data_IF_549786211723
#
_entry.id   IF_549786211723
#
_cell.length_a   1.000
_cell.length_b   1.000
_cell.length_c   1.000
_cell.angle_alpha   90.00
_cell.angle_beta   90.00
_cell.angle_gamma   90.00
#
_symmetry.space_group_name_H-M   'P 1'
#
loop_
_entity.id
_entity.type
_entity.pdbx_description
1 polymer ?
#
# COMPACT_ATOMS: atom_id res chain seq x y z
N UNK A 1 31.41 6.95 -51.44
CA UNK A 1 31.11 7.99 -52.95
C UNK A 1 29.66 8.39 -53.08
N UNK A 2 29.34 9.20 -53.08
CA UNK A 2 28.63 10.30 -53.57
C UNK A 2 26.41 9.95 -52.73
N UNK A 3 26.18 10.10 -51.71
CA UNK A 3 24.72 11.33 -51.67
C UNK A 3 24.37 11.53 -53.08
N UNK A 4 23.10 11.72 -52.16
CA UNK A 4 21.83 12.42 -52.93
C UNK A 4 20.66 12.55 -52.04
N UNK A 5 20.39 13.54 -51.51
CA UNK A 5 19.70 14.30 -50.95
C UNK A 5 18.48 15.33 -52.05
N UNK A 6 17.42 15.29 -51.71
CA UNK A 6 16.35 16.28 -52.64
C UNK A 6 15.18 16.72 -51.67
N UNK A 7 15.03 17.83 -52.49
CA UNK A 7 13.96 19.27 -52.27
C UNK A 7 12.87 19.31 -50.96
N UNK A 8 13.19 20.47 -50.94
CA UNK A 8 12.41 21.85 -51.17
C UNK A 8 10.54 22.18 -51.05
N UNK A 9 9.99 22.38 -50.77
CA UNK A 9 9.60 24.12 -50.56
C UNK A 9 8.86 24.84 -49.52
N UNK A 10 8.88 25.88 -48.86
CA UNK A 10 8.91 27.63 -49.50
C UNK A 10 7.23 27.96 -48.97
N UNK A 11 7.23 28.72 -47.80
CA UNK A 11 6.31 29.74 -47.81
C UNK A 11 6.58 30.74 -46.53
N UNK A 12 7.14 31.63 -46.14
CA UNK A 12 7.12 33.56 -46.63
C UNK A 12 6.64 34.39 -45.63
N UNK A 13 7.14 35.26 -45.45
CA UNK A 13 6.92 36.38 -44.87
C UNK A 13 6.07 36.89 -43.35
N UNK A 14 6.04 37.72 -42.56
CA UNK A 14 5.37 38.65 -41.93
C UNK A 14 6.58 39.00 -40.76
N UNK A 15 6.77 40.14 -41.10
CA UNK A 15 7.69 41.78 -40.70
C UNK A 15 8.10 41.68 -38.65
N UNK A 16 8.96 42.48 -38.96
CA UNK A 16 9.89 42.88 -37.59
C UNK A 16 9.04 44.48 -37.16
N UNK A 17 8.94 44.59 -36.23
CA UNK A 17 9.02 45.82 -35.32
C UNK A 17 10.03 45.39 -33.98
N UNK A 18 10.97 46.61 -33.87
CA UNK A 18 12.09 46.21 -32.73
C UNK A 18 12.21 47.95 -32.58
N UNK A 19 11.55 48.26 -31.13
CA UNK A 19 11.87 49.49 -30.39
C UNK A 19 12.41 48.93 -29.12
N UNK A 20 13.79 49.56 -28.69
CA UNK A 20 14.56 49.13 -27.27
C UNK A 20 13.70 50.88 -26.60
N UNK A 21 14.01 50.49 -25.17
CA UNK A 21 14.73 51.26 -24.12
C UNK A 21 14.45 51.19 -22.76
N UNK A 22 15.32 50.42 -22.07
CA UNK A 22 15.36 50.28 -20.04
C UNK A 22 15.76 51.81 -20.08
N UNK A 23 15.36 51.93 -18.48
CA UNK A 23 15.34 52.66 -17.49
C UNK A 23 14.59 53.54 -16.85
N UNK A 24 14.42 53.97 -15.59
CA UNK A 24 14.98 53.43 -14.22
C UNK A 24 14.80 53.62 -13.14
N UNK A 25 14.77 54.01 -12.13
CA UNK A 25 14.48 54.47 -10.48
C UNK A 25 12.98 55.04 -10.33
N UNK A 26 12.31 55.15 -9.26
CA UNK A 26 12.36 54.83 -7.64
C UNK A 26 11.57 55.11 -6.62
N UNK A 27 11.63 54.77 -5.43
CA UNK A 27 11.43 54.68 -4.32
C UNK A 27 10.10 54.81 -3.66
N UNK A 28 10.10 53.82 -2.40
CA UNK A 28 9.45 54.02 -1.54
C UNK A 28 8.43 55.17 -0.71
N UNK A 29 8.02 54.40 0.98
CA UNK A 29 7.63 55.04 1.81
C UNK A 29 6.11 55.44 2.26
N UNK A 30 6.15 55.46 3.40
CA UNK A 30 4.76 55.54 4.76
C UNK A 30 3.56 54.81 4.59
N UNK A 31 3.33 53.84 5.93
CA UNK A 31 2.49 54.35 6.95
C UNK A 31 1.17 54.67 6.92
N UNK A 32 0.67 54.08 8.14
CA UNK A 32 -0.64 54.04 8.80
C UNK A 32 -0.76 53.00 10.14
N UNK A 33 -1.08 53.79 11.18
CA UNK A 33 -1.03 53.14 12.68
C UNK A 33 -2.01 52.68 13.12
N UNK A 34 -2.67 52.05 13.85
CA UNK A 34 -3.07 52.19 14.61
C UNK A 34 -4.59 51.15 15.17
N UNK A 35 -4.09 50.39 16.43
CA UNK A 35 -4.89 49.84 17.76
C UNK A 35 -6.31 50.15 17.75
N UNK A 36 -7.78 49.50 18.15
CA UNK A 36 -8.27 49.98 19.32
C UNK A 36 -8.85 48.34 20.21
N UNK A 37 -8.54 48.34 20.80
CA UNK A 37 -9.03 47.21 21.95
C UNK A 37 -10.60 48.07 22.61
N UNK A 38 -11.69 47.39 22.68
CA UNK A 38 -12.25 47.13 24.24
C UNK A 38 -13.22 46.12 24.40
N UNK A 39 -12.93 46.30 25.79
CA UNK A 39 -13.45 45.52 26.78
C UNK A 39 -15.14 44.75 27.34
N UNK A 40 -15.43 43.92 28.10
CA UNK A 40 -16.37 43.34 28.64
C UNK A 40 -17.62 43.12 28.42
N UNK A 41 -18.34 42.24 28.24
CA UNK A 41 -18.77 41.70 29.40
C UNK A 41 -19.96 40.36 29.87
N UNK A 42 -19.92 39.85 30.91
CA UNK A 42 -20.55 38.72 30.99
C UNK A 42 -22.01 38.43 31.35
N UNK A 43 -22.70 37.77 31.00
CA UNK A 43 -24.22 37.33 31.14
C UNK A 43 -24.17 35.71 31.62
N UNK A 44 -24.22 35.57 33.14
CA UNK A 44 -24.99 34.37 33.49
C UNK A 44 -26.43 33.73 33.37
N UNK A 45 -26.69 32.80 33.56
CA UNK A 45 -28.04 32.00 33.75
C UNK A 45 -28.41 30.82 32.88
N UNK A 46 -28.58 30.05 32.93
CA UNK A 46 -29.52 29.36 34.23
C UNK A 46 -29.53 27.65 33.94
N UNK A 47 -29.25 26.80 35.31
CA UNK A 47 -29.39 25.02 35.54
C UNK A 47 -30.61 24.86 34.82
N UNK A 48 -30.60 23.92 35.05
CA UNK A 48 -31.33 22.20 35.02
C UNK A 48 -31.54 21.73 33.99
N UNK A 49 -31.80 20.07 33.85
CA UNK A 49 -31.18 18.96 33.89
C UNK A 49 -31.01 17.85 33.09
N UNK A 50 -29.90 17.22 32.93
CA UNK A 50 -30.09 16.01 32.47
C UNK A 50 -31.05 14.82 32.83
N UNK A 51 -31.34 13.99 32.09
CA UNK A 51 -30.68 12.60 31.78
C UNK A 51 -30.49 12.10 30.24
N UNK A 52 -29.73 11.60 29.82
CA UNK A 52 -29.21 10.34 30.36
C UNK A 52 -27.22 9.94 29.78
N UNK A 53 -26.84 9.84 31.09
CA UNK A 53 -25.23 8.94 30.56
C UNK A 53 -25.08 8.15 29.73
N UNK A 54 -24.80 8.21 28.80
CA UNK A 54 -24.47 6.92 27.77
C UNK A 54 -23.32 6.43 28.29
N UNK A 55 -22.54 5.18 28.43
CA UNK A 55 -21.46 4.68 29.47
C UNK A 55 -20.19 5.23 28.41
N UNK A 56 -19.21 5.89 28.96
CA UNK A 56 -18.17 6.23 28.35
C UNK A 56 -17.34 4.92 28.34
N UNK A 57 -17.18 3.89 27.38
CA UNK A 57 -15.95 3.05 27.02
C UNK A 57 -14.91 4.06 26.56
N UNK A 58 -14.33 3.85 27.52
CA UNK A 58 -12.93 3.91 27.36
C UNK A 58 -12.23 2.73 25.88
N UNK A 59 -12.06 3.60 24.77
CA UNK A 59 -11.71 2.42 23.58
C UNK A 59 -10.45 1.79 23.89
N UNK A 60 -10.03 1.09 24.02
CA UNK A 60 -8.55 0.52 24.12
C UNK A 60 -7.50 0.85 23.28
N UNK A 61 -8.25 1.77 22.08
CA UNK A 61 -7.34 1.56 20.91
C UNK A 61 -7.31 2.97 20.41
N UNK A 62 -7.81 4.28 20.85
CA UNK A 62 -8.09 5.67 20.90
C UNK A 62 -7.25 6.30 21.93
N UNK A 63 -6.24 7.54 21.88
CA UNK A 63 -5.70 7.99 22.71
C UNK A 63 -6.28 9.52 22.86
N UNK A 64 -7.42 9.39 23.05
CA UNK A 64 -7.94 11.23 23.04
C UNK A 64 -8.28 11.89 21.69
N UNK A 65 -9.16 13.02 21.72
CA UNK A 65 -9.57 13.90 20.28
C UNK A 65 -8.29 14.52 20.16
N UNK A 66 -8.18 14.77 18.81
CA UNK A 66 -7.71 16.07 17.93
C UNK A 66 -7.67 17.21 18.42
N UNK A 67 -7.25 17.73 19.95
CA UNK A 67 -7.17 18.89 20.28
C UNK A 67 -5.49 19.79 19.88
N UNK A 68 -5.52 20.21 19.08
CA UNK A 68 -4.98 21.36 18.85
C UNK A 68 -3.36 21.26 19.97
N UNK A 69 -2.58 20.25 20.14
CA UNK A 69 -1.13 20.29 20.05
C UNK A 69 -0.33 19.20 19.06
N UNK A 70 0.91 19.89 18.43
CA UNK A 70 2.05 19.38 17.42
C UNK A 70 2.55 18.27 18.34
N UNK A 71 1.46 17.18 19.09
CA UNK A 71 2.12 15.89 19.68
C UNK A 71 1.93 14.87 18.82
N UNK A 72 3.42 14.68 17.62
CA UNK A 72 2.72 13.30 17.30
C UNK A 72 3.25 12.56 17.61
N UNK A 73 3.03 12.07 19.18
CA UNK A 73 3.72 11.05 19.68
C UNK A 73 2.72 9.68 20.18
N UNK A 74 1.97 9.55 19.45
CA UNK A 74 1.19 8.17 19.10
C UNK A 74 -0.09 8.40 18.54
N UNK A 75 -0.25 8.79 17.13
CA UNK A 75 -1.75 8.77 17.09
C UNK A 75 -2.31 6.78 16.39
N UNK A 76 -1.66 6.02 16.95
CA UNK A 76 -2.15 4.48 16.92
C UNK A 76 -1.18 4.02 18.30
N UNK A 77 -1.71 3.00 18.77
CA UNK A 77 -1.53 2.53 19.72
C UNK A 77 -0.59 1.45 19.91
N UNK A 78 0.53 0.67 20.86
CA UNK A 78 1.50 0.11 20.99
C UNK A 78 0.90 -1.41 20.08
N UNK A 79 -0.42 -1.80 20.55
CA UNK A 79 -0.64 -3.19 20.28
C UNK A 79 -0.79 -2.82 18.76
N UNK A 80 -1.48 -1.71 18.00
CA UNK A 80 -1.29 -1.47 16.35
C UNK A 80 0.21 -1.99 15.75
N UNK A 81 0.70 -0.90 16.21
CA UNK A 81 2.22 -1.23 15.71
C UNK A 81 2.52 -2.93 15.76
N UNK A 82 2.78 -3.48 17.40
CA UNK A 82 3.08 -4.68 17.27
C UNK A 82 2.31 -5.81 16.34
N UNK A 83 1.05 -5.61 16.01
CA UNK A 83 0.29 -6.34 15.44
C UNK A 83 0.65 -6.42 14.09
N UNK A 84 1.00 -5.15 13.25
CA UNK A 84 2.16 -4.78 11.85
C UNK A 84 3.18 -5.78 12.02
N UNK A 85 4.28 -5.23 12.92
CA UNK A 85 5.51 -5.76 12.84
C UNK A 85 5.27 -7.68 13.13
N UNK A 86 4.36 -8.36 13.98
CA UNK A 86 3.60 -9.48 13.56
C UNK A 86 3.23 -9.91 12.84
N UNK A 87 3.67 -9.14 11.55
CA UNK A 87 2.84 -9.65 10.02
C UNK A 87 1.55 -9.90 10.11
N UNK A 88 0.38 -9.26 10.73
CA UNK A 88 -1.07 -9.34 10.52
C UNK A 88 -1.64 -7.66 10.40
N UNK A 89 -2.83 -8.03 10.17
CA UNK A 89 -3.32 -6.99 9.45
C UNK A 89 -4.03 -6.37 11.32
N UNK A 90 -3.71 -5.04 11.26
CA UNK A 90 -4.29 -4.27 12.08
C UNK A 90 -5.38 -3.45 12.07
N UNK A 91 -6.73 -3.07 12.56
CA UNK A 91 -7.68 -2.82 12.25
C UNK A 91 -8.04 -1.51 13.80
N UNK A 92 -8.22 0.21 12.98
CA UNK A 92 -8.05 0.68 14.15
C UNK A 92 -10.00 1.71 13.68
N UNK A 93 -10.90 0.89 14.08
CA UNK A 93 -11.87 1.43 14.34
C UNK A 93 -12.04 2.84 14.81
N UNK A 94 -13.79 3.42 13.82
CA UNK A 94 -13.30 5.03 14.87
C UNK A 94 -12.50 5.66 14.55
N UNK A 95 -11.54 5.40 13.59
CA UNK A 95 -9.85 6.57 13.19
C UNK A 95 -10.51 8.11 12.82
N UNK A 96 -11.48 8.21 12.10
CA UNK A 96 -11.99 9.45 11.56
C UNK A 96 -13.51 9.44 12.14
N UNK A 97 -14.40 10.87 12.18
CA UNK A 97 -15.62 10.97 12.50
C UNK A 97 -16.67 10.64 11.73
N UNK A 98 -17.00 9.75 12.26
CA UNK A 98 -18.99 9.75 11.00
C UNK A 98 -19.21 10.39 10.39
N UNK A 99 -18.80 12.16 10.83
CA UNK A 99 -19.34 13.38 9.69
C UNK A 99 -18.14 13.46 8.44
N UNK A 100 -16.86 13.08 9.25
CA UNK A 100 -15.86 12.71 8.09
C UNK A 100 -15.81 11.68 7.46
N UNK A 101 -15.98 10.81 8.12
CA UNK A 101 -16.53 9.40 7.40
C UNK A 101 -17.39 10.00 5.66
N UNK A 102 -18.78 10.43 6.57
CA UNK A 102 -19.40 10.84 5.24
C UNK A 102 -19.24 11.76 4.50
N UNK A 103 -18.48 12.84 5.09
CA UNK A 103 -18.02 13.79 4.00
C UNK A 103 -17.36 12.99 2.48
N UNK A 104 -16.70 12.36 3.11
CA UNK A 104 -15.63 11.66 1.81
C UNK A 104 -15.98 10.59 1.54
N UNK A 105 -17.11 9.63 1.81
CA UNK A 105 -18.07 9.39 1.12
C UNK A 105 -19.06 10.06 -0.12
N UNK A 106 -19.80 10.87 0.41
CA UNK A 106 -20.38 11.81 -0.28
C UNK A 106 -19.43 12.44 -1.62
N UNK A 107 -18.26 12.55 -1.41
CA UNK A 107 -17.41 13.29 -2.26
C UNK A 107 -16.96 12.51 -3.35
N UNK A 108 -16.69 10.97 -2.89
CA UNK A 108 -16.73 9.84 -3.83
C UNK A 108 -17.23 9.40 -4.66
N UNK A 109 -18.96 9.36 -4.20
CA UNK A 109 -19.85 9.30 -4.53
C UNK A 109 -20.39 9.71 -5.67
N UNK A 110 -20.27 11.64 -5.34
CA UNK A 110 -20.59 12.14 -6.99
C UNK A 110 -19.30 12.28 -7.59
N UNK A 111 -18.14 12.14 -7.27
CA UNK A 111 -17.20 12.05 -8.73
C UNK A 111 -17.04 10.61 -8.95
N UNK A 112 -17.96 9.64 -8.78
CA UNK A 112 -18.59 8.47 -9.39
C UNK A 112 -19.40 8.96 -10.26
N UNK A 113 -20.47 9.04 -9.79
CA UNK A 113 -21.63 9.63 -10.59
C UNK A 113 -21.32 10.72 -11.98
N UNK A 114 -20.47 11.80 -11.57
CA UNK A 114 -19.83 12.55 -12.38
C UNK A 114 -18.91 12.23 -12.97
N UNK A 115 -18.47 10.89 -13.23
CA UNK A 115 -17.71 9.57 -14.16
C UNK A 115 -16.70 9.89 -13.80
N UNK A 116 -15.77 10.36 -13.21
CA UNK A 116 -14.83 10.34 -12.87
C UNK A 116 -13.72 9.30 -12.41
N UNK A 117 -14.58 8.51 -12.18
CA UNK A 117 -13.69 6.83 -11.98
C UNK A 117 -13.45 6.12 -13.38
N UNK A 118 -11.88 5.14 -12.73
CA UNK A 118 -11.81 4.35 -14.23
C UNK A 118 -12.10 3.09 -13.81
N UNK A 119 -12.08 2.14 -14.73
CA UNK A 119 -12.07 0.73 -14.50
C UNK A 119 -10.82 0.22 -14.08
N UNK A 120 -10.61 -0.50 -13.03
CA UNK A 120 -9.40 -1.05 -13.00
C UNK A 120 -9.47 -2.61 -13.70
N UNK A 121 -8.01 -2.76 -14.19
CA UNK A 121 -7.79 -3.98 -14.86
C UNK A 121 -7.80 -5.59 -14.09
N UNK A 122 -7.44 -5.06 -12.50
CA UNK A 122 -7.09 -6.05 -11.47
C UNK A 122 -8.58 -7.10 -11.13
N UNK A 123 -9.08 -5.94 -11.39
CA UNK A 123 -10.67 -7.07 -10.99
C UNK A 123 -11.37 -7.58 -12.00
N UNK A 124 -11.19 -9.15 -12.28
CA UNK A 124 -11.42 -10.30 -12.64
C UNK A 124 -12.67 -10.37 -12.87
N UNK A 125 -13.52 -10.55 -13.83
CA UNK A 125 -14.93 -10.42 -13.96
C UNK A 125 -15.70 -11.70 -14.31
N UNK A 126 -16.12 -12.39 -13.64
CA UNK A 126 -16.94 -13.65 -13.77
C UNK A 126 -16.48 -14.74 -13.82
N UNK A 127 -17.55 -15.96 -14.17
CA UNK A 127 -16.80 -17.24 -13.91
C UNK A 127 -16.36 -17.46 -15.79
N UNK A 128 -16.86 -16.03 -16.61
CA UNK A 128 -16.49 -15.92 -18.17
C UNK A 128 -15.24 -15.58 -18.59
N UNK A 129 -14.39 -16.03 -19.44
CA UNK A 129 -13.72 -14.93 -19.86
C UNK A 129 -13.96 -14.12 -21.13
N UNK A 130 -15.29 -13.43 -21.15
CA UNK A 130 -15.64 -13.20 -22.16
C UNK A 130 -16.55 -11.78 -21.50
N UNK A 131 -16.80 -11.55 -20.42
CA UNK A 131 -17.68 -10.93 -19.92
C UNK A 131 -16.90 -9.20 -20.07
N UNK A 132 -18.00 -8.52 -20.39
CA UNK A 132 -17.99 -7.23 -20.45
C UNK A 132 -17.93 -6.18 -19.31
N UNK A 133 -16.55 -5.22 -19.26
CA UNK A 133 -16.86 -4.77 -18.26
C UNK A 133 -18.16 -4.41 -17.87
N UNK A 134 -19.09 -4.33 -16.61
CA UNK A 134 -19.95 -3.10 -16.26
C UNK A 134 -19.76 -2.12 -14.88
N UNK A 135 -19.60 -1.31 -15.46
CA UNK A 135 -19.58 -0.11 -14.78
C UNK A 135 -20.15 0.01 -13.50
N UNK A 136 -21.44 -0.32 -13.17
CA UNK A 136 -22.00 -0.75 -12.67
C UNK A 136 -22.13 -1.50 -11.31
N UNK A 137 -21.67 -3.05 -11.36
CA UNK A 137 -20.85 -4.04 -11.24
C UNK A 137 -19.93 -4.08 -10.61
N UNK A 138 -18.95 -3.42 -11.28
CA UNK A 138 -17.27 -3.85 -10.82
C UNK A 138 -16.72 -3.41 -10.28
N UNK A 139 -15.48 -3.17 -10.07
CA UNK A 139 -14.27 -2.63 -8.93
C UNK A 139 -13.98 -1.19 -9.95
N UNK A 140 -14.26 -0.13 -9.77
CA UNK A 140 -14.19 1.34 -10.34
C UNK A 140 -12.84 1.91 -9.23
N UNK A 141 -12.66 2.88 -9.61
CA UNK A 141 -11.19 3.55 -8.81
C UNK A 141 -10.61 5.10 -9.46
N UNK A 142 -11.22 5.55 -8.28
CA UNK A 142 -10.76 6.96 -8.62
C UNK A 142 -8.96 7.28 -8.41
N UNK A 143 -8.22 6.89 -9.50
CA UNK A 143 -6.78 6.92 -9.59
C UNK A 143 -6.08 8.51 -8.71
N UNK A 144 -5.01 8.69 -8.44
CA UNK A 144 -4.08 9.39 -7.89
C UNK A 144 -4.25 10.35 -9.15
N UNK A 145 -3.85 11.03 -9.93
CA UNK A 145 -4.44 11.81 -11.29
C UNK A 145 -5.49 12.30 -10.99
N UNK A 146 -6.44 11.63 -11.10
CA UNK A 146 -7.78 12.47 -10.74
C UNK A 146 -7.92 13.06 -9.04
N UNK A 147 -7.60 12.16 -8.28
CA UNK A 147 -7.30 12.93 -6.84
C UNK A 147 -7.10 14.05 -6.78
N UNK A 148 -5.94 14.37 -7.60
CA UNK A 148 -4.89 15.28 -7.10
C UNK A 148 -5.87 16.90 -8.06
N UNK A 149 -6.64 16.27 -8.63
CA UNK A 149 -7.55 17.39 -9.55
C UNK A 149 -8.36 18.45 -8.80
N UNK A 150 -7.92 19.70 -8.47
CA UNK A 150 -8.44 20.68 -8.00
C UNK A 150 -9.76 21.34 -8.23
N UNK A 151 -10.17 20.58 -9.43
CA UNK A 151 -11.26 21.26 -10.07
C UNK A 151 -12.41 20.27 -10.24
N UNK A 152 -12.93 19.19 -9.55
CA UNK A 152 -13.42 18.50 -9.27
C UNK A 152 -14.03 17.93 -7.73
N UNK A 153 -15.07 17.30 -7.49
CA UNK A 153 -15.04 17.23 -6.50
C UNK A 153 -15.31 18.28 -5.11
N UNK A 154 -14.72 17.62 -4.17
CA UNK A 154 -14.74 18.22 -2.85
C UNK A 154 -12.76 18.38 -2.19
N UNK A 155 -11.72 19.24 -3.35
CA UNK A 155 -10.61 18.87 -3.02
C UNK A 155 -10.19 18.85 -2.26
N UNK A 156 -10.54 20.60 -1.36
CA UNK A 156 -10.09 20.70 -0.20
C UNK A 156 -10.21 19.79 1.14
N UNK A 157 -11.22 18.80 1.00
CA UNK A 157 -11.52 18.04 1.96
C UNK A 157 -10.63 16.45 1.74
N UNK A 158 -10.75 15.75 0.35
CA UNK A 158 -10.06 14.79 -0.45
C UNK A 158 -8.14 15.09 0.48
N UNK A 159 -7.93 16.39 -0.50
CA UNK A 159 -6.51 16.36 -0.42
C UNK A 159 -6.02 17.14 0.83
N UNK A 160 -6.82 18.19 1.55
CA UNK A 160 -5.66 19.18 2.46
C UNK A 160 -5.95 18.35 3.75
N UNK A 161 -7.18 18.12 4.41
CA UNK A 161 -7.43 17.69 4.78
C UNK A 161 -7.46 15.96 5.43
N UNK A 162 -8.00 15.35 4.28
CA UNK A 162 -7.86 13.73 4.52
C UNK A 162 -6.38 13.09 4.32
N UNK A 163 -5.65 13.56 3.00
CA UNK A 163 -4.54 13.27 2.21
C UNK A 163 -3.41 13.57 3.24
N UNK A 164 -3.29 15.32 3.30
CA UNK A 164 -2.20 15.89 3.40
C UNK A 164 -2.32 15.84 4.96
N UNK A 165 -3.29 16.09 5.88
CA UNK A 165 -3.84 16.32 6.97
C UNK A 165 -3.29 15.29 8.12
N UNK A 166 -4.52 13.93 7.78
CA UNK A 166 -4.78 12.94 8.34
C UNK A 166 -3.86 12.23 8.09
N UNK A 167 -3.61 11.55 7.02
CA UNK A 167 -3.21 10.64 6.10
C UNK A 167 -0.99 10.64 6.47
N UNK A 168 -1.06 12.14 5.86
CA UNK A 168 0.32 13.25 5.79
C UNK A 168 0.90 12.45 7.67
N UNK A 169 0.28 12.72 8.43
CA UNK A 169 0.16 12.50 10.15
C UNK A 169 0.60 11.05 10.07
N UNK A 170 -0.19 10.10 9.61
CA UNK A 170 -0.13 8.77 10.26
C UNK A 170 0.92 8.13 9.61
N UNK A 171 1.37 8.56 8.03
CA UNK A 171 3.22 8.32 7.64
C UNK A 171 3.68 8.60 8.51
N UNK A 172 4.01 9.59 9.53
CA UNK A 172 4.69 10.11 10.06
C UNK A 172 4.64 9.69 11.33
N UNK A 173 4.17 8.79 12.19
CA UNK A 173 3.72 7.99 12.80
C UNK A 173 4.02 6.59 12.82
N UNK A 174 3.32 6.14 11.65
CA UNK A 174 4.33 5.15 10.82
C UNK A 174 5.47 4.33 10.93
N UNK A 175 6.31 5.80 10.54
CA UNK A 175 7.89 5.85 10.19
C UNK A 175 8.78 6.10 11.71
N UNK A 176 8.15 6.61 12.75
CA UNK A 176 8.91 6.90 13.75
C UNK A 176 8.55 4.74 14.32
N UNK A 177 7.16 4.45 14.66
CA UNK A 177 6.97 3.35 15.53
C UNK A 177 6.81 2.21 15.10
N UNK A 178 6.98 2.07 13.99
CA UNK A 178 7.37 0.98 12.91
C UNK A 178 8.91 0.65 12.59
N UNK A 179 9.85 1.53 12.70
CA UNK A 179 11.05 2.01 12.03
C UNK A 179 11.56 1.86 11.23
N UNK A 180 10.84 2.71 10.42
CA UNK A 180 10.87 3.19 9.13
C UNK A 180 10.92 4.16 8.57
N UNK A 181 12.03 4.45 8.92
CA UNK A 181 12.62 5.87 8.72
C UNK A 181 12.35 6.64 7.32
N UNK A 182 12.37 5.53 6.02
CA UNK A 182 12.90 6.04 4.74
C UNK A 182 11.36 5.94 3.94
N UNK A 183 9.92 6.08 5.50
CA UNK A 183 9.05 6.32 5.13
C UNK A 183 8.64 7.72 5.03
N UNK A 184 9.47 8.57 5.51
CA UNK A 184 9.96 10.30 5.61
C UNK A 184 11.02 10.82 5.18
N UNK A 185 11.67 10.24 4.20
CA UNK A 185 12.79 10.72 3.29
C UNK A 185 12.91 10.49 2.34
N UNK A 186 13.99 11.07 1.07
CA UNK A 186 14.33 10.47 -0.21
C UNK A 186 12.88 10.66 -1.49
N UNK A 187 13.18 9.93 -2.05
CA UNK A 187 12.52 10.08 -2.93
C UNK A 187 10.58 9.77 -2.63
N UNK A 188 10.16 9.12 -1.35
CA UNK A 188 9.18 8.66 -0.81
C UNK A 188 9.10 9.74 -0.53
N UNK A 189 8.90 11.07 -0.24
CA UNK A 189 8.29 12.38 -0.31
C UNK A 189 7.43 13.02 -1.20
N UNK A 190 8.19 12.78 -2.53
CA UNK A 190 8.45 13.44 -3.98
C UNK A 190 7.12 12.76 -4.51
N UNK A 191 8.04 11.61 -4.50
CA UNK A 191 7.06 9.94 -5.68
C UNK A 191 5.01 10.08 -4.97
N UNK A 192 4.29 10.36 -5.52
CA UNK A 192 3.17 10.58 -5.46
C UNK A 192 2.90 12.13 -5.11
N UNK A 193 3.56 13.36 -5.07
CA UNK A 193 3.45 14.40 -5.04
C UNK A 193 2.00 14.82 -3.95
N UNK A 194 2.56 14.49 -2.45
CA UNK A 194 1.29 13.88 -1.47
C UNK A 194 1.56 12.54 -0.83
N UNK A 195 3.07 12.47 -0.99
CA UNK A 195 3.84 10.80 -0.22
C UNK A 195 2.94 9.33 -0.10
N UNK A 196 1.73 9.72 -0.63
CA UNK A 196 0.95 8.57 -0.53
C UNK A 196 0.16 8.32 -1.80
N UNK A 197 0.24 6.89 -2.28
CA UNK A 197 -0.53 6.48 -3.52
C UNK A 197 -1.80 6.71 -2.53
N UNK A 198 -2.54 7.25 -3.05
CA UNK A 198 -3.96 7.43 -2.87
C UNK A 198 -5.42 7.57 -3.63
N UNK A 199 -6.13 6.92 -3.23
CA UNK A 199 -7.42 6.44 -4.15
C UNK A 199 -8.47 6.33 -3.45
N UNK A 200 -9.96 6.61 -3.97
CA UNK A 200 -11.02 5.86 -3.86
C UNK A 200 -11.51 4.58 -4.30
N UNK A 201 -11.72 4.25 -3.94
CA UNK A 201 -12.06 2.56 -4.53
C UNK A 201 -13.61 2.29 -4.16
N UNK A 202 -14.39 2.05 -5.45
CA UNK A 202 -15.81 1.53 -5.30
C UNK A 202 -15.89 0.33 -5.86
N UNK A 203 -16.64 -0.76 -4.90
CA UNK A 203 -17.10 -2.01 -5.48
C UNK A 203 -18.54 -2.12 -5.39
N UNK A 204 -19.05 -2.18 -6.89
CA UNK A 204 -19.99 -2.93 -7.17
C UNK A 204 -20.87 -3.65 -6.63
N UNK A 205 -22.21 -3.99 -6.32
CA UNK A 205 -22.73 -5.54 -6.26
C UNK A 205 -22.29 -6.63 -6.79
N UNK A 206 -21.34 -7.77 -6.15
CA UNK A 206 -21.31 -8.90 -6.70
C UNK A 206 -19.39 -8.61 -7.06
N UNK A 207 -19.04 -7.57 -7.17
CA UNK A 207 -17.18 -7.16 -7.10
C UNK A 207 -16.67 -7.97 -6.46
N UNK A 208 -15.66 -8.19 -6.39
CA UNK A 208 -14.31 -8.54 -6.05
C UNK A 208 -13.10 -8.87 -6.05
N UNK A 209 -12.14 -8.85 -5.46
CA UNK A 209 -10.88 -8.75 -5.85
C UNK A 209 -10.11 -9.83 -5.31
N UNK A 210 -9.37 -10.70 -6.01
CA UNK A 210 -8.45 -12.42 -6.07
C UNK A 210 -7.95 -11.92 -4.98
N UNK A 211 -7.66 -12.72 -4.15
CA UNK A 211 -6.31 -12.93 -3.78
C UNK A 211 -4.64 -12.52 -4.01
N UNK A 212 -4.22 -11.61 -3.43
CA UNK A 212 -3.01 -11.07 -4.15
C UNK A 212 -2.11 -10.28 -2.69
N UNK A 213 -0.95 -10.50 -3.17
CA UNK A 213 0.07 -9.51 -2.49
C UNK A 213 0.25 -8.07 -3.06
N UNK A 214 0.28 -6.90 -2.19
CA UNK A 214 0.34 -5.47 -2.80
C UNK A 214 1.84 -5.28 -3.13
N UNK A 215 2.62 -5.75 -2.63
CA UNK A 215 4.07 -5.61 -2.89
C UNK A 215 4.81 -6.75 -3.11
N UNK A 216 6.04 -6.77 -3.83
CA UNK A 216 6.71 -8.12 -4.47
C UNK A 216 7.97 -7.41 -4.24
N UNK A 217 9.11 -8.66 -4.27
CA UNK A 217 10.69 -7.85 -4.32
C UNK A 217 10.97 -7.65 -5.95
N UNK A 218 11.59 -6.29 -5.92
CA UNK A 218 11.73 -5.90 -7.09
C UNK A 218 12.47 -6.99 -8.20
N UNK A 219 13.60 -7.82 -7.87
CA UNK A 219 13.90 -8.85 -8.66
C UNK A 219 12.64 -9.57 -9.05
N UNK A 220 11.51 -9.94 -8.23
CA UNK A 220 10.67 -10.54 -8.73
C UNK A 220 9.55 -10.07 -10.11
N UNK A 221 9.34 -8.40 -10.36
CA UNK A 221 9.03 -8.28 -11.40
C UNK A 221 9.46 -7.50 -12.09
N UNK A 222 10.09 -8.62 -12.68
CA UNK A 222 11.46 -8.17 -14.22
C UNK A 222 11.78 -6.82 -14.46
N UNK A 223 12.05 -6.40 -15.76
CA UNK A 223 11.82 -5.27 -15.83
C UNK A 223 11.24 -3.63 -15.25
N UNK A 224 10.15 -4.03 -14.50
CA UNK A 224 9.31 -3.23 -14.23
C UNK A 224 9.51 -3.08 -12.36
N UNK A 225 10.28 -3.97 -12.00
CA UNK A 225 10.35 -3.84 -10.41
C UNK A 225 11.16 -2.89 -10.07
N UNK A 226 12.47 -2.69 -11.01
CA UNK A 226 13.26 -1.37 -11.05
C UNK A 226 12.87 0.44 -11.68
N UNK A 227 11.86 0.17 -12.40
CA UNK A 227 11.68 1.47 -13.18
C UNK A 227 10.83 2.33 -12.22
N UNK A 228 10.77 2.25 -11.01
CA UNK A 228 10.26 3.36 -9.91
C UNK A 228 11.13 3.45 -8.75
N UNK A 229 11.74 4.54 -8.58
CA UNK A 229 12.77 5.19 -7.18
C UNK A 229 12.01 4.26 -5.94
N UNK A 230 10.92 4.65 -5.60
CA UNK A 230 10.04 3.48 -4.47
C UNK A 230 9.44 2.43 -4.76
N UNK A 231 8.99 1.56 -3.64
CA UNK A 231 8.16 0.36 -3.59
C UNK A 231 7.06 0.66 -1.82
N UNK A 232 6.04 0.30 -2.37
CA UNK A 232 4.63 0.39 -1.37
C UNK A 232 5.20 -0.62 -0.38
N UNK A 233 5.19 -0.05 0.87
CA UNK A 233 5.72 -0.89 2.64
C UNK A 233 4.31 -0.60 2.93
N UNK A 234 4.11 0.29 3.74
CA UNK A 234 2.50 0.04 4.18
C UNK A 234 1.34 0.28 3.45
N UNK A 235 0.92 -0.89 3.30
CA UNK A 235 -0.76 -0.96 2.43
C UNK A 235 -2.22 -0.14 3.70
N UNK A 236 -2.65 0.75 3.63
CA UNK A 236 -4.16 1.46 4.15
C UNK A 236 -5.31 1.34 3.05
N UNK A 237 -6.31 0.88 4.56
CA UNK A 237 -7.75 1.36 3.54
C UNK A 237 -8.43 2.12 5.18
N UNK A 238 -9.54 3.00 4.41
CA UNK A 238 -10.14 3.80 5.36
C UNK A 238 -11.68 3.63 4.60
N UNK A 239 -12.10 2.41 5.64
CA UNK A 239 -13.57 1.70 4.59
C UNK A 239 -14.73 3.47 5.01
N UNK A 240 -15.31 3.58 3.78
CA UNK A 240 -16.23 4.85 3.74
C UNK A 240 -17.56 4.42 4.13
N UNK A 241 -18.28 3.12 4.30
CA UNK A 241 -19.72 2.73 4.30
C UNK A 241 -20.15 3.13 4.96
N UNK A 242 -21.36 2.80 5.04
CA UNK A 242 -23.02 3.19 6.27
C UNK A 242 -22.24 2.41 7.68
N UNK A 243 -22.30 2.98 9.15
CA UNK A 243 -21.62 2.61 10.11
C UNK A 243 -23.04 1.21 10.46
N UNK A 244 -24.04 1.11 9.90
CA UNK A 244 -25.42 -0.20 9.82
C UNK A 244 -24.54 -1.50 8.71
N UNK A 245 -23.21 -1.54 8.12
CA UNK A 245 -22.92 -2.26 7.18
C UNK A 245 -23.20 -3.78 8.33
N UNK A 246 -23.30 -4.85 7.66
CA UNK A 246 -23.68 -6.18 8.05
C UNK A 246 -23.10 -7.01 7.74
N UNK A 247 -21.68 -7.15 7.48
CA UNK A 247 -20.97 -8.51 6.64
C UNK A 247 -22.39 -9.58 6.52
N UNK A 248 -22.66 -10.13 7.31
CA UNK A 248 -23.99 -11.64 6.93
C UNK A 248 -24.24 -11.48 6.17
N UNK A 249 -24.78 -9.64 6.10
CA UNK A 249 -25.62 -9.87 4.92
C UNK A 249 -25.23 -8.69 3.88
N UNK A 250 -24.36 -8.26 4.21
CA UNK A 250 -23.99 -7.01 2.74
C UNK A 250 -22.43 -7.86 2.48
N UNK A 251 -22.12 -8.95 2.91
CA UNK A 251 -20.63 -9.40 2.52
C UNK A 251 -19.33 -8.46 2.42
N UNK A 252 -18.68 -8.65 1.12
CA UNK A 252 -17.07 -6.91 1.42
C UNK A 252 -16.13 -7.28 1.90
N UNK A 253 -16.16 -7.98 3.17
CA UNK A 253 -15.14 -8.11 3.45
C UNK A 253 -13.82 -8.22 3.41
N UNK A 254 -12.55 -7.68 3.81
CA UNK A 254 -11.24 -7.93 3.03
C UNK A 254 -11.06 -9.09 4.09
N UNK A 255 -10.59 -10.12 3.36
CA UNK A 255 -10.45 -11.45 3.61
C UNK A 255 -8.85 -11.75 3.82
N UNK A 256 -7.90 -11.93 4.70
CA UNK A 256 -6.92 -12.28 5.07
C UNK A 256 -6.34 -13.45 5.47
N UNK A 257 -5.00 -13.49 4.70
CA UNK A 257 -4.23 -14.97 5.14
C UNK A 257 -3.28 -15.06 6.16
N UNK A 258 -3.73 -14.76 7.30
CA UNK A 258 -2.56 -14.88 8.11
C UNK A 258 -1.61 -15.96 8.44
N UNK A 259 -0.08 -16.02 9.18
CA UNK A 259 0.03 -17.27 9.63
C UNK A 259 -0.16 -17.82 10.92
N UNK A 260 -0.30 -18.96 10.73
CA UNK A 260 -0.95 -20.03 12.05
C UNK A 260 -0.03 -19.58 13.01
N UNK A 261 1.80 -19.43 12.86
CA UNK A 261 2.54 -19.39 14.01
C UNK A 261 3.38 -18.11 13.60
N UNK A 262 3.17 -17.10 13.75
CA UNK A 262 4.46 -15.84 13.33
C UNK A 262 5.10 -16.10 14.13
N UNK A 263 6.28 -15.38 13.29
CA UNK A 263 7.31 -15.34 14.40
C UNK A 263 7.48 -14.99 15.35
N UNK A 264 8.28 -15.97 16.46
CA UNK A 264 8.38 -15.29 17.87
C UNK A 264 9.11 -13.93 17.68
N UNK A 265 8.80 -12.86 18.59
CA UNK A 265 9.72 -11.44 18.35
C UNK A 265 10.61 -11.97 19.18
N UNK A 266 12.06 -11.46 19.32
CA UNK A 266 11.75 -9.91 17.97
C UNK A 266 13.02 -10.29 16.31
N UNK A 267 12.10 -11.76 15.72
CA UNK A 267 12.82 -11.53 14.36
C UNK A 267 11.60 -10.91 13.26
N UNK A 268 12.45 -10.09 12.39
CA UNK A 268 11.33 -9.69 11.83
C UNK A 268 10.73 -9.93 10.68
N UNK A 269 9.73 -9.29 9.85
CA UNK A 269 8.92 -9.87 8.93
C UNK A 269 8.42 -8.92 8.33
N UNK A 270 8.26 -9.06 6.60
CA UNK A 270 7.71 -8.18 5.54
C UNK A 270 9.08 -7.14 5.12
N UNK A 271 8.63 -6.35 4.93
CA UNK A 271 9.88 -4.94 4.58
C UNK A 271 11.13 -4.66 5.39
N UNK A 272 12.17 -5.21 5.26
CA UNK A 272 13.57 -4.71 6.07
C UNK A 272 14.06 -3.19 5.72
N UNK A 273 14.95 -2.43 7.20
CA UNK A 273 15.13 -1.19 7.16
C UNK A 273 16.60 -0.79 5.88
N UNK A 274 16.86 -2.41 5.64
CA UNK A 274 18.39 -2.78 4.45
C UNK A 274 17.62 -2.39 3.30
N UNK A 275 16.62 -2.65 3.08
CA UNK A 275 15.78 -2.65 1.89
C UNK A 275 15.45 -3.90 1.19
N UNK A 276 15.72 -5.39 1.98
CA UNK A 276 15.33 -6.40 1.34
C UNK A 276 13.65 -6.41 1.73
N UNK A 277 13.15 -7.05 0.91
CA UNK A 277 11.63 -7.98 0.68
C UNK A 277 11.61 -9.09 1.82
N UNK A 278 10.99 -9.58 2.21
CA UNK A 278 10.50 -11.15 2.81
C UNK A 278 9.92 -11.48 0.85
N UNK A 279 10.33 -12.86 0.87
CA UNK A 279 9.80 -13.30 -0.22
C UNK A 279 9.16 -14.96 0.20
N UNK A 280 9.50 -15.32 1.28
CA UNK A 280 8.33 -16.70 1.80
C UNK A 280 9.10 -17.07 3.32
N UNK A 281 8.59 -18.31 3.55
CA UNK A 281 8.76 -18.93 5.02
C UNK A 281 9.52 -20.19 4.78
N UNK A 282 9.82 -20.08 6.11
CA UNK A 282 10.52 -21.95 6.55
C UNK A 282 9.76 -22.61 7.05
N UNK A 283 9.01 -23.90 6.92
CA UNK A 283 8.13 -24.00 8.13
C UNK A 283 8.58 -24.36 9.44
N UNK A 284 8.12 -24.80 10.06
CA UNK A 284 8.88 -25.49 11.50
C UNK A 284 8.56 -26.62 11.08
N UNK A 285 9.75 -27.73 12.08
CA UNK A 285 9.64 -28.89 11.59
C UNK A 285 9.65 -29.60 13.53
N UNK A 286 9.89 -30.87 13.58
CA UNK A 286 9.97 -31.46 14.45
C UNK A 286 11.34 -31.18 15.54
N UNK A 287 12.78 -30.88 14.92
CA UNK A 287 13.67 -30.61 15.47
C UNK A 287 13.95 -29.15 15.22
N UNK A 288 13.40 -28.18 14.15
CA UNK A 288 13.78 -26.90 14.32
C UNK A 288 12.23 -26.14 14.28
N UNK A 289 11.54 -25.84 15.75
CA UNK A 289 10.10 -25.81 15.68
C UNK A 289 9.79 -24.10 15.67
N UNK A 290 10.66 -22.91 14.83
CA UNK A 290 10.72 -21.97 14.87
C UNK A 290 10.19 -21.59 13.19
N UNK A 291 9.44 -21.05 12.75
CA UNK A 291 8.85 -20.44 11.46
C UNK A 291 9.80 -19.56 11.19
N UNK A 292 10.30 -19.29 10.09
CA UNK A 292 11.54 -18.09 10.06
C UNK A 292 10.94 -17.20 8.35
N UNK A 293 10.99 -15.94 8.65
CA UNK A 293 10.74 -15.64 7.39
C UNK A 293 12.04 -15.36 6.90
N UNK A 294 11.78 -15.52 5.17
CA UNK A 294 12.88 -15.81 3.86
C UNK A 294 12.81 -14.31 3.45
N UNK A 295 14.02 -14.00 3.07
CA UNK A 295 14.44 -12.61 2.57
C UNK A 295 14.84 -12.37 1.53
N UNK A 296 15.17 -11.69 0.41
CA UNK A 296 15.98 -11.75 -0.79
C UNK A 296 16.78 -10.53 -1.03
N UNK A 297 18.24 -10.77 -0.91
CA UNK A 297 19.13 -10.13 -0.41
C UNK A 297 19.64 -10.02 -2.30
N UNK A 298 19.14 -8.71 -2.91
CA UNK A 298 19.70 -8.56 -4.10
C UNK A 298 21.33 -7.46 -4.16
N UNK A 299 21.61 -7.69 -3.55
CA UNK A 299 23.81 -6.98 -3.28
C UNK A 299 24.17 -7.97 -2.83
N UNK A 300 24.61 -9.20 -3.24
CA UNK A 300 25.68 -9.93 -3.26
C UNK A 300 27.23 -9.56 -4.09
N UNK A 301 27.17 -8.71 -4.74
CA UNK A 301 28.37 -8.74 -5.45
C UNK A 301 29.25 -8.39 -5.15
N UNK A 302 29.37 -7.74 -3.95
CA UNK A 302 30.84 -7.16 -3.26
C UNK A 302 31.81 -8.89 -2.73
N UNK A 303 30.57 -9.74 -2.31
CA UNK A 303 31.26 -10.94 -1.83
C UNK A 303 31.79 -11.94 -3.07
N UNK A 304 31.23 -11.95 -4.43
CA UNK A 304 31.32 -12.48 -5.57
C UNK A 304 33.08 -12.79 -6.06
N UNK A 305 33.62 -11.44 -5.89
CA UNK A 305 34.84 -11.40 -6.23
C UNK A 305 36.29 -12.26 -5.33
N UNK A 306 35.45 -13.16 -5.04
CA UNK A 306 37.11 -14.29 -4.68
C UNK A 306 36.28 -15.64 -5.02
N UNK A 307 35.63 -15.55 -6.40
CA UNK A 307 35.88 -16.73 -7.38
C UNK A 307 35.10 -17.48 -7.60
N UNK A 308 34.41 -18.15 -6.13
CA UNK A 308 33.44 -19.13 -6.39
C UNK A 308 31.96 -18.85 -6.13
N UNK A 309 31.30 -17.90 -6.17
CA UNK A 309 29.99 -17.58 -5.65
C UNK A 309 29.68 -16.83 -6.61
N UNK A 310 28.95 -17.22 -7.87
CA UNK A 310 28.43 -15.94 -8.69
C UNK A 310 27.25 -15.88 -9.26
N UNK A 311 26.62 -14.31 -8.82
CA UNK A 311 25.81 -14.25 -9.07
C UNK A 311 25.32 -12.53 -8.18
N UNK A 312 24.09 -12.18 -7.79
CA UNK A 312 23.97 -10.53 -7.41
C UNK A 312 22.79 -11.22 -5.89
N UNK A 313 22.24 -12.34 -6.48
CA UNK A 313 21.07 -12.53 -5.16
C UNK A 313 21.76 -13.74 -4.38
N UNK A 314 20.82 -13.59 -3.18
CA UNK A 314 20.67 -14.90 -2.29
C UNK A 314 19.64 -14.76 -1.60
N UNK A 315 19.25 -15.83 -1.14
CA UNK A 315 17.91 -15.68 0.14
C UNK A 315 18.57 -16.17 1.29
N UNK A 316 18.22 -15.65 2.76
CA UNK A 316 18.42 -15.76 3.75
C UNK A 316 17.49 -16.00 4.53
N UNK A 317 17.37 -16.04 6.09
CA UNK A 317 17.08 -16.03 6.98
C UNK A 317 17.66 -15.99 8.02
N UNK A 318 16.98 -14.93 9.38
CA UNK A 318 17.62 -14.21 10.66
C UNK A 318 17.25 -15.17 11.29
N UNK A 319 18.33 -15.41 12.27
CA UNK A 319 18.28 -16.29 13.62
C UNK A 319 18.13 -15.68 14.63
N UNK A 320 17.76 -16.72 16.08
CA UNK A 320 17.44 -15.79 16.77
C UNK A 320 18.41 -15.35 17.52
N UNK A 321 20.15 -14.99 17.08
CA UNK A 321 20.97 -14.40 17.59
C UNK A 321 20.90 -13.33 16.67
N UNK A 322 20.02 -12.89 16.33
CA UNK A 322 20.20 -11.64 14.83
C UNK A 322 21.13 -11.81 13.88
N UNK A 323 21.73 -13.01 13.60
CA UNK A 323 22.52 -13.29 12.52
C UNK A 323 21.96 -13.68 11.64
N UNK A 324 22.51 -12.92 10.19
CA UNK A 324 21.72 -13.76 8.52
C UNK A 324 22.60 -14.45 8.11
N UNK A 325 21.34 -16.02 7.65
CA UNK A 325 22.11 -17.37 7.30
C UNK A 325 21.68 -17.74 6.31
N UNK A 326 22.57 -16.97 5.24
CA UNK A 326 22.35 -17.39 3.73
C UNK A 326 22.25 -19.10 3.56
N UNK A 327 21.13 -19.46 2.76
CA UNK A 327 20.44 -20.78 2.89
C UNK A 327 20.92 -21.09 1.53
N UNK A 328 21.38 -20.25 0.45
CA UNK A 328 21.64 -20.44 -1.25
C UNK A 328 22.71 -20.36 -1.32
N UNK A 329 23.34 -20.45 -2.35
CA UNK A 329 24.26 -19.78 -2.61
C UNK A 329 23.95 -18.89 -3.78
N UNK A 330 24.75 -17.68 -4.18
CA UNK A 330 24.50 -16.55 -5.41
C UNK A 330 23.94 -17.55 -6.55
N UNK A 331 22.80 -16.55 -6.56
CA UNK A 331 22.46 -16.54 -7.88
C UNK A 331 22.51 -15.47 -8.85
N UNK A 332 21.79 -15.40 -10.18
CA UNK A 332 21.78 -14.10 -10.74
C UNK A 332 19.95 -14.26 -10.99
N UNK A 333 19.86 -12.75 -10.54
CA UNK A 333 18.48 -12.35 -11.26
C UNK A 333 18.16 -12.66 -12.42
N UNK A 334 16.77 -13.32 -12.53
CA UNK A 334 16.44 -14.17 -13.94
C UNK A 334 14.63 -13.70 -13.87
N UNK A 335 14.31 -13.07 -15.17
CA UNK A 335 13.11 -12.63 -15.36
C UNK A 335 12.14 -13.75 -15.47
N UNK A 336 12.49 -15.60 -15.31
CA UNK A 336 11.72 -16.42 -14.73
C UNK A 336 12.16 -16.64 -13.48
N UNK A 337 12.45 -15.56 -12.65
CA UNK A 337 11.85 -15.57 -10.82
C UNK A 337 10.86 -15.14 -10.89
N UNK A 338 9.75 -14.57 -11.80
CA UNK A 338 8.50 -14.23 -11.46
C UNK A 338 7.79 -15.44 -12.18
N UNK A 339 7.61 -16.45 -13.35
CA UNK A 339 6.85 -16.92 -14.12
C UNK A 339 7.21 -18.08 -13.07
N UNK A 340 8.75 -18.77 -12.41
CA UNK A 340 8.32 -20.42 -11.75
C UNK A 340 7.89 -20.11 -10.07
N UNK A 341 7.77 -18.65 -10.03
CA UNK A 341 7.03 -18.67 -8.26
C UNK A 341 8.11 -19.54 -7.55
N UNK A 342 7.85 -20.61 -6.50
CA UNK A 342 8.11 -20.84 -5.90
C UNK A 342 8.92 -22.01 -5.83
N UNK A 343 8.79 -22.82 -7.31
CA UNK A 343 9.76 -23.95 -8.00
C UNK A 343 11.14 -23.55 -7.89
N UNK A 344 11.52 -22.44 -8.19
CA UNK A 344 12.96 -21.58 -8.48
C UNK A 344 13.76 -21.62 -7.41
N UNK A 345 12.85 -21.17 -6.11
CA UNK A 345 13.55 -20.92 -5.31
C UNK A 345 13.88 -22.12 -4.32
N UNK A 346 13.03 -23.45 -4.35
CA UNK A 346 13.01 -24.32 -3.74
C UNK A 346 14.40 -25.28 -4.49
N UNK A 347 14.71 -25.11 -5.57
CA UNK A 347 15.46 -25.49 -6.59
C UNK A 347 17.08 -24.91 -6.05
N UNK A 348 16.95 -23.76 -5.98
CA UNK A 348 18.35 -23.40 -5.37
C UNK A 348 18.18 -23.87 -3.97
N UNK A 349 17.40 -23.80 -2.96
CA UNK A 349 17.82 -24.21 -1.70
C UNK A 349 18.39 -25.72 -1.85
N UNK A 350 18.04 -26.45 -2.91
CA UNK A 350 18.27 -28.34 -2.90
C UNK A 350 19.70 -28.05 -2.96
N UNK A 351 20.31 -27.01 -4.28
CA UNK A 351 21.91 -26.79 -4.55
C UNK A 351 22.43 -26.66 -3.25
N UNK A 352 22.32 -25.96 -2.05
CA UNK A 352 23.08 -26.05 -0.69
C UNK A 352 22.49 -26.26 0.02
N UNK A 353 21.44 -26.13 1.08
CA UNK A 353 20.60 -26.85 1.83
C UNK A 353 19.44 -27.42 1.70
N UNK A 354 19.45 -28.78 1.04
CA UNK A 354 18.20 -29.95 0.47
C UNK A 354 17.16 -29.80 1.54
N UNK A 355 17.52 -29.79 2.95
CA UNK A 355 16.76 -29.98 3.68
C UNK A 355 15.79 -29.05 4.20
N UNK A 356 16.14 -27.85 3.57
CA UNK A 356 15.24 -26.49 3.98
C UNK A 356 14.06 -26.50 2.34
N UNK A 357 14.16 -27.39 1.39
CA UNK A 357 13.46 -27.16 0.20
C UNK A 357 12.30 -27.40 -0.23
N UNK A 358 11.99 -28.83 1.05
CA UNK A 358 10.32 -29.05 1.20
C UNK A 358 10.18 -28.64 2.47
N UNK A 359 10.67 -27.37 3.26
CA UNK A 359 10.02 -26.47 4.42
C UNK A 359 10.34 -25.22 3.76
N UNK A 360 10.41 -24.59 2.62
CA UNK A 360 10.00 -23.28 2.23
C UNK A 360 8.69 -23.42 1.25
N UNK A 361 8.18 -22.00 1.48
CA UNK A 361 6.81 -21.49 1.33
C UNK A 361 6.82 -20.11 0.98
N UNK A 362 6.76 -20.82 -0.58
CA UNK A 362 7.04 -18.91 -1.44
C UNK A 362 5.87 -18.15 -0.96
N UNK A 363 5.61 -16.75 -0.20
CA UNK A 363 4.90 -15.94 0.00
C UNK A 363 3.63 -15.98 -1.22
N UNK A 364 3.99 -16.05 -2.29
CA UNK A 364 2.44 -15.95 -3.56
C UNK A 364 2.00 -17.34 -3.39
N UNK A 365 0.55 -16.89 -3.87
CA UNK A 365 -0.39 -18.23 -4.36
C UNK A 365 0.43 -18.69 -5.64
N UNK A 366 0.69 -20.31 -5.90
CA UNK A 366 1.23 -20.59 -7.52
C UNK A 366 0.28 -20.23 -8.35
N UNK A 367 1.04 -19.51 -9.45
CA UNK A 367 0.28 -18.91 -10.66
C UNK A 367 0.21 -19.61 -11.92
N UNK A 368 0.36 -21.24 -11.71
CA UNK A 368 0.26 -21.77 -12.54
C UNK A 368 -0.65 -22.22 -13.57
N UNK A 369 -0.72 -21.95 -15.16
CA UNK A 369 -1.53 -22.23 -15.64
C UNK A 369 -2.27 -24.05 -15.27
N UNK A 370 -1.06 -25.04 -14.80
CA UNK A 370 -1.59 -26.40 -14.26
C UNK A 370 -2.57 -26.47 -13.27
N UNK A 371 -2.16 -25.63 -11.95
CA UNK A 371 -3.07 -25.74 -11.18
C UNK A 371 -4.60 -24.95 -11.56
N UNK A 372 -4.84 -23.64 -12.28
CA UNK A 372 -5.80 -23.56 -12.79
C UNK A 372 -6.69 -24.46 -13.25
N UNK A 373 -5.84 -25.41 -13.88
CA UNK A 373 -6.36 -26.59 -15.01
C UNK A 373 -6.82 -27.80 -13.87
N UNK A 374 -5.71 -27.91 -12.91
CA UNK A 374 -6.65 -29.15 -11.99
C UNK A 374 -7.40 -28.94 -10.97
N UNK A 375 -7.86 -27.70 -11.18
CA UNK A 375 -8.97 -26.92 -9.83
C UNK A 375 -9.85 -27.03 -10.84
N UNK A 376 -10.07 -26.73 -11.98
CA UNK A 376 -11.05 -26.89 -12.76
C UNK A 376 -11.58 -28.32 -12.89
N UNK A 377 -10.77 -29.12 -12.99
CA UNK A 377 -11.27 -30.65 -13.50
C UNK A 377 -11.49 -31.00 -11.97
N UNK A 378 -11.13 -30.79 -10.79
CA UNK A 378 -11.83 -30.85 -9.54
C UNK A 378 -13.33 -30.75 -8.95
N UNK A 379 -13.48 -29.94 -9.61
CA UNK A 379 -15.44 -28.95 -9.60
C UNK A 379 -14.87 -27.59 -8.52
N UNK A 380 -13.96 -26.85 -8.22
CA UNK A 380 -13.49 -26.29 -7.26
C UNK A 380 -14.03 -24.80 -7.68
N UNK A 381 -14.12 -23.40 -6.94
CA UNK A 381 -14.49 -22.32 -7.61
C UNK A 381 -13.39 -21.75 -7.52
N UNK A 382 -13.72 -20.86 -8.87
CA UNK A 382 -12.22 -19.40 -9.11
C UNK A 382 -11.89 -18.82 -8.01
N UNK A 383 -12.01 -19.01 -6.79
CA UNK A 383 -12.01 -18.09 -5.37
C UNK A 383 -10.69 -18.69 -5.08
N UNK A 384 -9.73 -18.38 -4.47
CA UNK A 384 -8.58 -19.05 -3.88
C UNK A 384 -9.29 -18.82 -2.00
N UNK A 385 -9.92 -19.51 -1.71
CA UNK A 385 -11.31 -19.70 -0.67
C UNK A 385 -10.37 -20.18 0.40
N UNK A 386 -9.76 -21.69 0.12
CA UNK A 386 -8.89 -22.57 1.12
C UNK A 386 -7.68 -21.91 1.43
N UNK A 387 -7.45 -21.55 3.00
CA UNK A 387 -6.18 -21.05 3.57
C UNK A 387 -5.61 -22.32 3.15
N UNK A 388 -3.80 -22.31 2.79
CA UNK A 388 -2.74 -23.21 2.82
C UNK A 388 -2.91 -23.74 4.63
N UNK A 389 -2.22 -24.80 5.00
CA UNK A 389 -2.13 -25.83 6.42
C UNK A 389 -1.63 -24.83 7.36
N UNK A 390 -0.75 -23.36 6.97
CA UNK A 390 -0.17 -22.75 7.93
C UNK A 390 -0.87 -21.36 7.73
N UNK A 391 -2.07 -21.18 7.49
CA UNK A 391 -2.72 -19.96 7.39
C UNK A 391 -3.67 -19.81 8.26
N UNK A 392 -4.52 -18.73 8.42
CA UNK A 392 -5.54 -18.51 9.31
C UNK A 392 -6.38 -17.18 8.57
N UNK A 393 -8.10 -17.75 8.24
CA UNK A 393 -8.57 -16.67 7.95
C UNK A 393 -8.80 -15.66 8.82
N UNK A 394 -8.88 -14.32 8.39
CA UNK A 394 -9.23 -13.18 8.71
C UNK A 394 -10.20 -12.27 8.13
N UNK A 395 -11.37 -12.05 8.41
CA UNK A 395 -12.39 -11.16 7.85
C UNK A 395 -12.32 -10.07 8.61
N UNK A 396 -12.04 -8.99 7.93
CA UNK A 396 -11.86 -7.77 8.32
C UNK A 396 -13.66 -7.12 7.61
N UNK A 397 -14.50 -6.59 8.55
CA UNK A 397 -15.58 -6.12 8.08
C UNK A 397 -15.47 -4.80 7.87
N UNK A 398 -16.34 -4.05 6.49
CA UNK A 398 -15.84 -2.95 5.85
C UNK A 398 -16.76 -1.71 6.52
N UNK A 399 -16.73 -1.89 7.48
CA UNK A 399 -17.42 -0.77 8.76
C UNK A 399 -17.12 0.89 8.41
N UNK A 400 -17.53 1.87 8.51
CA UNK A 400 -17.19 3.45 8.08
C UNK A 400 -16.43 3.67 9.17
N UNK A 401 -15.37 4.30 8.73
CA UNK A 401 -14.21 5.05 9.70
C UNK A 401 -13.11 4.10 10.34
N UNK A 402 -13.44 2.87 9.92
CA UNK A 402 -12.31 1.91 10.01
C UNK A 402 -11.61 1.70 9.45
N UNK A 403 -10.15 2.62 9.91
CA UNK A 403 -8.55 2.01 9.59
C UNK A 403 -7.96 0.65 9.46
N UNK A 404 -7.66 0.13 8.10
CA UNK A 404 -7.00 -0.49 8.33
C UNK A 404 -5.26 -0.55 7.89
N UNK A 405 -4.77 -1.53 8.05
CA UNK A 405 -2.52 -1.02 7.86
C UNK A 405 -2.17 -2.74 7.98
N UNK A 406 -1.66 -3.20 7.31
CA UNK A 406 -0.54 -3.90 7.27
C UNK A 406 0.14 -3.77 6.27
N UNK A 407 2.03 -4.51 6.34
CA UNK A 407 2.89 -4.50 5.41
C UNK A 407 2.73 -5.28 3.89
N UNK A 408 2.86 -4.31 3.05
CA UNK A 408 2.54 -4.67 2.30
C UNK A 408 2.78 -5.71 0.86
N UNK A 409 4.39 -6.33 1.84
CA UNK A 409 4.62 -7.52 1.09
C UNK A 409 4.52 -9.04 1.60
N UNK A 410 3.68 -8.74 2.96
CA UNK A 410 4.05 -10.01 4.18
C UNK A 410 2.23 -10.54 3.65
N UNK A 411 1.06 -10.31 3.86
CA UNK A 411 0.22 -10.23 3.81
C UNK A 411 -0.88 -10.71 2.88
N UNK A 412 -0.95 -11.94 2.07
CA UNK A 412 -2.25 -12.03 1.21
C UNK A 412 -3.19 -11.69 1.69
N UNK A 413 -4.04 -11.21 0.89
CA UNK A 413 -5.50 -10.88 1.02
C UNK A 413 -6.14 -10.89 0.08
N UNK A 414 -7.75 -11.05 0.08
CA UNK A 414 -8.69 -10.58 -1.32
C UNK A 414 -9.79 -10.15 -1.06
N UNK A 415 -10.37 -9.51 -1.55
CA UNK A 415 -12.12 -8.80 -0.59
C UNK A 415 -13.34 -9.78 -1.02
N UNK A 416 -13.76 -10.12 -0.60
CA UNK A 416 -15.14 -10.90 -0.55
C UNK A 416 -16.09 -10.04 -1.46
N UNK A 417 -17.27 -10.66 -1.98
CA UNK A 417 -18.26 -10.03 -2.99
C UNK A 417 -18.90 -9.42 -2.10
N UNK A 418 -19.19 -8.09 -2.29
CA UNK A 418 -20.56 -7.35 -1.49
C UNK A 418 -22.06 -8.04 -2.37
N UNK A 419 -22.53 -7.49 -1.08
CA UNK A 419 -24.20 -8.31 -1.46
C UNK A 419 -25.29 -7.01 -1.21
N UNK A 420 -25.79 -6.92 -2.55
CA UNK A 420 -27.26 -5.96 -2.73
C UNK A 420 -26.50 -4.26 -2.42
N UNK A 421 -25.41 -4.20 -1.76
CA UNK A 421 -24.94 -2.68 -1.82
C UNK A 421 -23.24 -2.64 -2.03
N UNK A 422 -23.07 -0.79 -2.69
CA UNK A 422 -21.71 -1.04 -2.81
C UNK A 422 -20.83 -0.27 -1.65
N UNK A 423 -19.66 -0.70 -2.10
CA UNK A 423 -18.74 -0.77 -0.97
C UNK A 423 -17.49 0.61 -1.74
N UNK A 424 -17.21 1.22 -0.62
CA UNK A 424 -16.46 2.24 -0.48
C UNK A 424 -15.49 2.34 0.27
N UNK A 425 -14.23 2.83 -0.07
CA UNK A 425 -13.17 2.94 0.77
C UNK A 425 -12.35 4.27 0.32
N UNK A 426 -11.63 4.90 0.78
CA UNK A 426 -9.93 5.59 0.47
C UNK A 426 -8.96 4.15 1.01
N UNK A 427 -8.36 4.12 0.07
CA UNK A 427 -6.92 3.15 -0.10
C UNK A 427 -5.91 3.27 -0.54
N UNK A 428 -4.89 3.18 -0.37
CA UNK A 428 -3.33 3.78 -0.84
C UNK A 428 -2.15 2.68 0.11
N UNK A 429 -1.03 3.43 -0.74
CA UNK A 429 0.52 2.73 -0.18
C UNK A 429 1.25 3.65 0.72
N UNK A 430 2.06 3.71 1.56
CA UNK A 430 2.83 4.15 1.71
C UNK A 430 4.13 3.67 1.17
N UNK A 431 4.83 4.48 0.45
CA UNK A 431 6.16 4.09 -0.17
C UNK A 431 7.38 4.35 0.42
N UNK A 432 8.52 3.28 0.39
CA UNK A 432 9.93 4.02 0.67
C UNK A 432 10.56 4.22 -0.51
N UNK A 433 11.93 4.25 -0.33
CA UNK A 433 12.85 4.45 -1.20
C UNK A 433 13.03 2.71 -1.53
N UNK A 434 13.05 2.47 -2.89
CA UNK A 434 13.57 1.40 -3.26
C UNK A 434 15.03 0.77 -2.92
N UNK A 435 15.53 -0.26 -3.09
CA UNK A 435 16.79 -0.40 -2.88
C UNK A 435 17.96 0.08 -3.83
N UNK A 436 19.14 0.23 -3.74
CA UNK A 436 19.92 0.77 -5.16
C UNK A 436 19.74 -0.28 -6.17
N UNK A 437 19.04 0.24 -7.50
CA UNK A 437 19.39 -0.99 -8.38
C UNK A 437 20.74 -1.29 -9.36
N UNK A 438 21.12 -1.85 -8.61
CA UNK A 438 23.00 -2.66 -8.83
C UNK A 438 22.25 -3.51 -10.02
N UNK A 439 21.50 -4.09 -10.67
CA UNK A 439 20.77 -5.30 -11.81
C UNK A 439 20.22 -4.24 -12.71
N UNK A 440 20.20 -2.74 -12.52
CA UNK A 440 19.12 -2.31 -14.16
C UNK A 440 20.30 -2.27 -15.45
N UNK A 441 21.88 -2.14 -14.96
CA UNK A 441 22.29 -1.90 -15.91
C UNK A 441 22.85 -3.99 -16.72
N UNK A 442 21.74 -4.60 -16.63
CA UNK A 442 22.10 -5.81 -17.21
C UNK A 442 20.72 -5.75 -18.18
N UNK A 443 20.33 -4.84 -18.37
CA UNK A 443 18.92 -5.00 -18.96
C UNK A 443 18.76 -3.82 -20.24
N UNK A 444 19.63 -2.92 -19.94
CA UNK A 444 19.62 -1.55 -21.53
C UNK A 444 20.45 -2.04 -22.52
#
# INVERSE_FOLDING_TARGET
KSSSHALFMVSSFGVMVCLCHSAVLSLALKLFVSNYMYCFTCAAFSYLPLPHRCPSTTDPFLKASFDNNNDISNMLSDTVYDTILSGKIATVPNFIPPSLTAALRSDAQNLYQSQHFSADALAAYGTETTAKFDPSKDRTVLKLNQWKRNDIGNYKLRSDVFGNGIMGRLRADLARNLDRPNLTKGTSLTYGVGSTEISYTRFGPGAYLKRHIDEHHEELKGKRGWEKPTRRSITWLLYLNEEDWNPDVNGGELRCFQRKNPTSSPVPVGARPNGDLQIGWLRPTSNDRIERAVFLDANRRAIANNGSDKGSCAMYCILENNTQFYMTNNFDPDPVLFLAGGDFFARQLIAKNPSLAPRFHFLEPPRSAADGLLKKFRGGSLIHTEPNDDEILLDVPPIGGTLVLFDSVILPHEVLPSKGRERWAASGWLHEDQQEAHSYQKYS
#
